data_IF_844847655357
#
_entry.id   IF_844847655357
#
_cell.length_a   1.000
_cell.length_b   1.000
_cell.length_c   1.000
_cell.angle_alpha   90.00
_cell.angle_beta   90.00
_cell.angle_gamma   90.00
#
_symmetry.space_group_name_H-M   'P 1'
#
loop_
_entity.id
_entity.type
_entity.pdbx_description
1 polymer ?
#
# COMPACT_ATOMS: atom_id res chain seq x y z
N UNK A 1 19.52 -11.32 -25.25
CA UNK A 1 19.85 -12.49 -24.53
C UNK A 1 19.81 -12.12 -22.75
N UNK A 2 21.58 -11.93 -22.87
CA UNK A 2 21.65 -11.99 -21.38
C UNK A 2 21.03 -10.99 -20.50
N UNK A 3 20.98 -9.39 -21.21
CA UNK A 3 19.89 -8.52 -20.31
C UNK A 3 18.93 -8.60 -20.14
N UNK A 4 18.22 -9.59 -21.31
CA UNK A 4 16.76 -9.64 -20.64
C UNK A 4 16.44 -10.87 -19.81
N UNK A 5 17.61 -11.79 -19.66
CA UNK A 5 17.43 -12.99 -18.22
C UNK A 5 17.55 -12.47 -17.05
N UNK A 6 18.70 -11.35 -17.04
CA UNK A 6 18.78 -10.47 -16.21
C UNK A 6 17.53 -9.89 -15.46
N UNK A 7 16.86 -9.12 -16.71
CA UNK A 7 14.94 -8.85 -16.23
C UNK A 7 14.33 -9.66 -15.75
N UNK A 8 14.25 -10.66 -16.28
CA UNK A 8 13.30 -11.43 -15.68
C UNK A 8 13.86 -12.36 -14.41
N UNK A 9 15.18 -12.83 -13.81
CA UNK A 9 15.80 -12.57 -12.63
C UNK A 9 15.14 -12.04 -11.62
N UNK A 10 15.19 -10.42 -11.70
CA UNK A 10 14.47 -9.64 -11.11
C UNK A 10 13.28 -9.37 -11.10
N UNK A 11 12.24 -9.55 -11.97
CA UNK A 11 11.17 -9.09 -11.80
C UNK A 11 10.79 -10.91 -11.12
N UNK A 12 11.07 -11.81 -11.04
CA UNK A 12 11.28 -12.83 -10.24
C UNK A 12 11.36 -12.71 -8.68
N UNK A 13 12.61 -11.95 -8.30
CA UNK A 13 12.69 -11.78 -7.08
C UNK A 13 11.91 -10.62 -6.95
N UNK A 14 11.42 -9.60 -7.03
CA UNK A 14 10.30 -9.13 -6.99
C UNK A 14 9.11 -9.79 -6.35
N UNK A 15 8.82 -10.48 -7.89
CA UNK A 15 7.30 -11.54 -7.58
C UNK A 15 7.50 -12.12 -6.25
N UNK A 16 8.39 -12.57 -5.73
CA UNK A 16 8.08 -13.53 -4.26
C UNK A 16 7.90 -12.38 -3.23
N UNK A 17 8.67 -11.51 -3.03
CA UNK A 17 8.32 -10.28 -1.93
C UNK A 17 6.80 -9.98 -1.83
N UNK A 18 5.97 -9.82 -3.37
CA UNK A 18 4.78 -9.71 -3.01
C UNK A 18 3.63 -10.81 -2.98
N UNK A 19 3.99 -12.27 -3.38
CA UNK A 19 3.53 -13.45 -3.01
C UNK A 19 3.36 -13.49 -1.60
N UNK A 20 4.26 -12.76 -0.96
CA UNK A 20 4.40 -13.12 0.72
C UNK A 20 3.48 -12.34 1.53
N UNK A 21 2.83 -11.26 0.56
CA UNK A 21 1.76 -10.75 0.79
C UNK A 21 0.40 -10.74 0.12
N UNK A 22 -0.11 -12.12 -0.84
CA UNK A 22 -0.64 -12.84 -1.14
C UNK A 22 -0.97 -12.01 -2.55
N UNK A 23 -0.01 -11.28 -3.30
CA UNK A 23 0.31 -10.56 -3.96
C UNK A 23 1.02 -10.99 -5.46
N UNK A 24 0.08 -11.84 -6.35
CA UNK A 24 0.90 -12.43 -7.57
C UNK A 24 1.17 -10.96 -8.78
N UNK A 25 2.55 -10.66 -8.73
CA UNK A 25 2.38 -9.11 -9.57
C UNK A 25 2.23 -10.02 -10.75
N UNK A 26 3.46 -11.01 -11.43
CA UNK A 26 3.42 -11.74 -13.03
C UNK A 26 1.70 -11.57 -13.09
N UNK A 27 0.64 -12.48 -12.39
CA UNK A 27 -0.55 -12.28 -12.90
C UNK A 27 -1.42 -10.96 -12.92
N UNK A 28 -1.05 -10.21 -12.16
CA UNK A 28 -1.41 -8.80 -12.41
C UNK A 28 -0.78 -8.35 -14.08
N UNK A 29 0.49 -8.47 -14.10
CA UNK A 29 1.21 -7.77 -15.64
C UNK A 29 0.29 -9.04 -16.60
N UNK A 30 0.00 -10.16 -16.93
CA UNK A 30 -0.73 -10.71 -17.50
C UNK A 30 -2.09 -10.23 -17.99
N UNK A 31 -2.66 -9.78 -16.99
CA UNK A 31 -3.58 -9.05 -16.77
C UNK A 31 -4.22 -7.96 -17.51
N UNK A 32 -3.22 -7.23 -17.36
CA UNK A 32 -2.45 -5.85 -17.88
C UNK A 32 -3.12 -5.04 -16.59
N UNK A 33 -2.59 -5.24 -15.31
CA UNK A 33 -3.40 -4.55 -14.26
C UNK A 33 -2.05 -3.92 -14.00
N UNK A 34 -1.17 -3.69 -14.69
CA UNK A 34 0.48 -2.91 -13.59
C UNK A 34 0.03 -1.41 -13.58
N UNK A 35 -0.66 -0.94 -14.42
CA UNK A 35 -1.11 0.64 -14.66
C UNK A 35 -1.43 0.57 -13.07
N UNK A 36 -2.97 0.20 -13.22
CA UNK A 36 -3.58 0.24 -11.75
C UNK A 36 -2.48 0.16 -10.49
N UNK A 37 -2.36 -0.89 -10.35
CA UNK A 37 -1.41 -1.16 -9.13
C UNK A 37 -0.53 -0.01 -9.07
N UNK A 38 0.13 0.38 -9.88
CA UNK A 38 1.27 1.37 -9.73
C UNK A 38 0.25 2.96 -9.45
N UNK A 39 -0.61 2.93 -9.59
CA UNK A 39 -1.59 4.60 -9.41
C UNK A 39 -2.38 3.82 -8.15
N UNK A 40 -2.86 2.92 -7.26
CA UNK A 40 -3.43 2.93 -6.32
C UNK A 40 -2.10 2.54 -5.13
N UNK A 41 -1.49 2.47 -5.79
CA UNK A 41 0.33 2.22 -4.93
C UNK A 41 0.88 3.53 -4.67
N UNK A 42 0.69 4.40 -5.61
CA UNK A 42 1.43 6.07 -5.36
C UNK A 42 0.30 6.62 -4.42
N UNK A 43 -0.94 6.79 -4.66
CA UNK A 43 -2.12 7.66 -4.56
C UNK A 43 -2.03 7.00 -2.69
N UNK A 44 -1.72 5.96 -2.56
CA UNK A 44 -1.59 5.58 -1.33
C UNK A 44 -0.78 5.78 -0.28
N UNK A 45 0.57 6.22 -0.90
CA UNK A 45 1.83 7.19 -0.73
C UNK A 45 1.23 8.39 -0.53
N UNK A 46 1.18 9.42 -1.32
CA UNK A 46 0.58 10.37 -1.28
C UNK A 46 -0.73 10.98 0.17
N UNK A 47 -1.70 10.05 0.19
CA UNK A 47 -2.32 10.23 1.40
C UNK A 47 -1.63 9.86 2.40
N UNK A 48 -0.79 9.06 2.68
CA UNK A 48 0.12 8.70 4.09
C UNK A 48 1.08 9.56 4.01
N UNK A 49 1.99 10.51 3.12
CA UNK A 49 2.41 11.97 3.03
C UNK A 49 1.45 12.65 3.48
N UNK A 50 0.57 13.20 2.81
CA UNK A 50 -0.33 14.25 3.41
C UNK A 50 -1.07 14.26 4.66
N UNK A 51 -1.30 13.21 5.46
CA UNK A 51 -1.26 13.03 6.68
C UNK A 51 -0.18 13.63 7.57
N UNK A 52 1.21 12.95 7.48
CA UNK A 52 2.30 13.09 8.31
C UNK A 52 2.78 15.25 7.97
N UNK A 53 2.66 15.35 6.85
CA UNK A 53 2.75 16.77 6.76
C UNK A 53 1.85 17.52 6.96
N UNK A 54 0.45 17.96 6.66
CA UNK A 54 -0.10 18.59 6.67
C UNK A 54 -1.36 18.61 7.83
N UNK A 55 -1.11 18.00 9.00
CA UNK A 55 -2.23 18.48 10.00
C UNK A 55 -1.22 18.64 11.59
N UNK A 56 -1.64 19.36 12.35
CA UNK A 56 -2.12 19.33 13.39
C UNK A 56 -1.84 18.19 14.31
N UNK A 57 -1.82 18.44 15.90
CA UNK A 57 -1.24 17.10 16.74
C UNK A 57 -2.25 15.60 16.15
N UNK A 58 -1.54 15.39 15.42
CA UNK A 58 -2.03 14.44 14.34
C UNK A 58 -2.76 13.01 15.27
N UNK A 59 -1.78 13.02 16.17
CA UNK A 59 -2.43 11.72 17.54
C UNK A 59 -3.43 12.52 18.17
N UNK A 60 -4.36 13.56 18.02
CA UNK A 60 -5.52 13.53 18.41
C UNK A 60 -6.39 13.49 17.91
N UNK A 61 -6.91 13.58 16.48
CA UNK A 61 -7.69 13.44 15.32
C UNK A 61 -7.75 11.65 15.62
N UNK A 62 -6.52 11.16 15.45
CA UNK A 62 -6.55 9.53 15.16
C UNK A 62 -6.75 8.84 15.89
N UNK A 63 -6.32 9.10 17.80
CA UNK A 63 -7.13 8.57 18.37
C UNK A 63 -8.39 8.76 18.78
N UNK A 64 -9.11 9.50 18.21
CA UNK A 64 -10.37 9.80 18.06
C UNK A 64 -11.02 8.97 17.20
N UNK A 65 -10.25 8.44 16.72
CA UNK A 65 -10.66 7.24 15.43
C UNK A 65 -10.36 5.96 15.75
N UNK A 66 -9.53 5.54 16.86
CA UNK A 66 -9.12 4.40 17.38
C UNK A 66 -8.07 3.84 16.57
N UNK A 67 -6.78 4.81 15.64
CA UNK A 67 -6.14 5.05 14.58
C UNK A 67 -4.66 5.06 15.49
N UNK A 68 -3.98 3.92 15.61
CA UNK A 68 -2.41 3.79 16.13
C UNK A 68 -1.13 3.56 15.07
N UNK A 69 -0.35 4.74 14.82
CA UNK A 69 0.59 4.40 13.47
C UNK A 69 1.67 3.95 14.41
N UNK A 70 1.70 3.33 15.44
CA UNK A 70 2.39 2.38 15.55
C UNK A 70 1.68 1.19 15.08
N UNK A 71 0.76 1.01 15.03
CA UNK A 71 -0.13 -0.50 14.34
C UNK A 71 -0.68 -0.08 13.10
N UNK A 72 0.28 -0.46 11.74
CA UNK A 72 -0.56 0.08 10.57
C UNK A 72 -1.75 -0.59 10.12
N UNK A 73 -1.47 -1.64 10.99
CA UNK A 73 -3.27 -2.50 10.70
C UNK A 73 -4.31 -1.65 11.44
N UNK A 74 -3.98 -0.56 11.93
CA UNK A 74 -5.55 -0.19 12.99
C UNK A 74 -5.77 0.94 11.51
N UNK A 75 -5.16 1.53 10.74
CA UNK A 75 -5.27 2.28 9.97
C UNK A 75 -6.09 1.99 8.56
N UNK A 76 -6.75 0.65 8.51
CA UNK A 76 -7.19 0.22 7.51
C UNK A 76 -7.78 -1.10 8.03
N UNK A 77 -7.86 -1.23 9.08
CA UNK A 77 -9.23 -2.14 9.95
C UNK A 77 -10.93 -1.42 9.80
N UNK A 78 -11.42 -1.40 9.11
CA UNK A 78 -12.84 -1.22 8.73
C UNK A 78 -13.88 -1.20 9.90
N UNK A 79 -13.37 -2.11 10.42
CA UNK A 79 -14.03 -2.58 11.56
C UNK A 79 -13.32 -1.84 13.12
N UNK A 80 -12.67 -1.34 12.74
CA UNK A 80 -11.93 -0.08 13.95
C UNK A 80 -11.82 0.88 13.76
N UNK A 81 -12.34 1.80 12.53
CA UNK A 81 -12.64 2.81 12.02
C UNK A 81 -14.16 3.14 11.69
N UNK A 82 -14.97 3.73 12.98
CA UNK A 82 -15.96 4.06 12.48
C UNK A 82 -16.29 5.26 11.95
N UNK A 83 -16.19 4.98 10.72
CA UNK A 83 -16.81 5.84 9.30
C UNK A 83 -18.37 7.05 9.90
N UNK A 84 -18.76 5.74 10.68
CA UNK A 84 -20.21 6.67 10.57
C UNK A 84 -20.41 7.80 11.49
N UNK A 85 -19.70 8.81 11.85
CA UNK A 85 -19.13 9.81 12.27
C UNK A 85 -18.94 11.23 11.42
N UNK A 86 -19.27 11.46 10.34
CA UNK A 86 -19.17 12.31 9.62
C UNK A 86 -20.63 12.54 9.36
#
# INVERSE_FOLDING_TARGET
VKKEIEFYQKCSEMNKRWEAVGIDLFQVIREGGLTNLRENVQELGNLLWSIVYNQRPLGQCLTILGIDFTDTRSLFDPNRVNLNNV
#
